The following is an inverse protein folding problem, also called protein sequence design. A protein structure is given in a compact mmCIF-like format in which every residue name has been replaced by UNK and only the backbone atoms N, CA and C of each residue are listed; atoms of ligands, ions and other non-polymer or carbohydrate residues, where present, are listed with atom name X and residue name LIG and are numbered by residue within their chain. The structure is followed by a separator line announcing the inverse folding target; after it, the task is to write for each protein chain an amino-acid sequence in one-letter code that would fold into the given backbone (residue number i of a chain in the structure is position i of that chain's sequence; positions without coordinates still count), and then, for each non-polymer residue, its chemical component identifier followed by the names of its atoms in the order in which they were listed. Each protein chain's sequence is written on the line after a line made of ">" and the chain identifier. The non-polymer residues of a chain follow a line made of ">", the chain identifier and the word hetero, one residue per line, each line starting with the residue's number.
data_IF_835655152874
#
_entry.id   IF_835655152874
#
_cell.length_a   1.000
_cell.length_b   1.000
_cell.length_c   1.000
_cell.angle_alpha   90.00
_cell.angle_beta   90.00
_cell.angle_gamma   90.00
#
_symmetry.space_group_name_H-M   'P 1'
#
loop_
_entity.id
_entity.type
_entity.pdbx_description
1 polymer ?
#
# COMPACT_ATOMS: atom_id res chain seq x y z
N UNK A 1 18.02 34.21 4.42
CA UNK A 1 18.30 33.21 3.04
C UNK A 1 17.47 32.11 3.58
N UNK A 2 16.50 31.65 3.32
CA UNK A 2 15.65 30.42 3.92
C UNK A 2 16.59 29.13 3.30
N UNK A 3 16.53 28.05 3.87
CA UNK A 3 17.19 27.00 2.81
C UNK A 3 16.16 26.18 2.61
N UNK A 4 16.53 25.52 1.21
CA UNK A 4 15.34 24.90 0.76
C UNK A 4 14.28 23.70 1.23
N UNK A 5 13.17 24.34 1.71
CA UNK A 5 12.22 22.84 1.77
C UNK A 5 12.27 21.43 1.92
N UNK A 6 13.13 20.76 2.13
CA UNK A 6 13.20 19.09 2.01
C UNK A 6 12.16 18.67 1.87
N UNK A 7 11.37 18.44 0.81
CA UNK A 7 10.58 17.73 0.85
C UNK A 7 10.82 16.15 1.55
N UNK A 8 9.87 16.02 2.30
CA UNK A 8 10.31 14.26 3.04
C UNK A 8 9.96 13.06 1.74
N UNK A 9 10.91 12.87 1.14
CA UNK A 9 10.77 11.63 -0.01
C UNK A 9 10.24 10.73 0.69
N UNK A 10 8.67 10.29 0.33
CA UNK A 10 8.50 9.32 0.01
C UNK A 10 9.22 8.45 -0.93
N UNK A 11 9.66 7.40 -0.76
CA UNK A 11 11.17 6.86 -1.34
C UNK A 11 11.01 7.44 -2.49
N UNK A 12 11.79 8.21 -3.13
CA UNK A 12 11.84 8.28 -4.54
C UNK A 12 12.26 7.38 -5.42
N UNK A 13 11.41 6.95 -6.17
CA UNK A 13 11.67 6.36 -7.07
C UNK A 13 12.83 6.74 -8.14
N UNK A 14 13.68 6.25 -8.09
CA UNK A 14 15.17 6.65 -8.52
C UNK A 14 14.82 6.44 -10.02
N UNK A 15 14.54 6.75 -10.89
CA UNK A 15 14.07 6.47 -12.06
C UNK A 15 15.64 6.87 -13.31
N UNK A 16 15.89 6.33 -13.92
CA UNK A 16 17.49 6.29 -14.47
C UNK A 16 17.22 4.59 -15.13
N UNK A 17 18.57 4.65 -15.65
CA UNK A 17 19.09 3.38 -16.24
C UNK A 17 20.67 2.97 -15.20
N UNK A 18 20.70 1.76 -15.24
CA UNK A 18 21.77 1.04 -14.68
C UNK A 18 23.08 1.42 -15.71
N UNK A 19 24.54 1.48 -15.12
CA UNK A 19 25.37 1.75 -15.68
C UNK A 19 25.75 0.40 -16.83
N UNK A 20 25.46 -0.29 -15.89
CA UNK A 20 25.01 -1.48 -17.47
C UNK A 20 24.44 -1.88 -18.17
N UNK A 21 23.22 -0.97 -18.40
CA UNK A 21 22.35 -1.13 -19.40
C UNK A 21 22.52 -0.04 -20.51
N UNK A 22 23.15 1.83 -19.63
CA UNK A 22 24.10 2.39 -20.79
C UNK A 22 25.23 1.89 -21.63
N UNK A 23 25.84 0.82 -21.41
CA UNK A 23 27.11 0.28 -21.82
C UNK A 23 26.15 -0.93 -23.29
N UNK A 24 25.18 -1.04 -22.97
CA UNK A 24 24.34 -1.99 -23.69
C UNK A 24 23.36 -0.80 -25.23
N UNK A 25 23.59 -0.17 -24.83
CA UNK A 25 23.07 1.21 -26.01
C UNK A 25 24.24 0.98 -27.40
N UNK A 26 23.35 1.47 -28.06
CA UNK A 26 24.20 1.13 -29.93
C UNK A 26 25.43 2.06 -29.95
N UNK A 27 25.30 2.70 -29.66
CA UNK A 27 26.38 4.02 -29.65
C UNK A 27 28.03 3.51 -29.08
N UNK A 28 27.56 3.01 -27.69
CA UNK A 28 28.78 2.34 -26.96
C UNK A 28 28.78 1.02 -26.95
N UNK A 29 28.04 0.39 -28.63
CA UNK A 29 28.63 -1.16 -28.08
C UNK A 29 30.18 -1.84 -28.33
N UNK A 30 31.10 -0.47 -28.82
CA UNK A 30 32.48 -0.79 -28.56
C UNK A 30 33.09 -0.21 -27.84
N UNK A 31 32.48 0.51 -26.60
CA UNK A 31 32.93 1.27 -25.43
C UNK A 31 33.18 0.05 -23.92
N UNK A 32 34.17 0.15 -23.55
CA UNK A 32 34.96 -1.36 -22.55
C UNK A 32 34.95 -0.24 -20.91
N UNK A 33 34.16 -1.54 -20.24
CA UNK A 33 34.85 -1.46 -19.43
C UNK A 33 35.78 -1.89 -18.80
N UNK A 34 36.67 -0.50 -17.83
CA UNK A 34 38.12 -0.49 -17.50
C UNK A 34 38.09 -1.35 -15.77
N UNK A 35 37.44 -1.14 -15.25
CA UNK A 35 37.75 -1.34 -13.70
C UNK A 35 35.88 -0.69 -13.28
N UNK A 36 35.79 -1.62 -12.01
CA UNK A 36 34.30 -0.92 -11.27
C UNK A 36 33.28 -2.11 -11.52
N UNK A 37 33.36 -3.45 -12.22
CA UNK A 37 32.56 -4.03 -12.43
C UNK A 37 31.13 -4.13 -11.38
N UNK A 38 31.61 -4.05 -10.26
CA UNK A 38 30.92 -4.89 -9.02
C UNK A 38 29.52 -3.64 -9.07
N UNK A 39 30.01 -2.20 -9.40
CA UNK A 39 29.03 -1.21 -9.82
C UNK A 39 28.26 -0.68 -11.13
N UNK A 40 28.25 -1.78 -12.13
CA UNK A 40 27.21 -1.90 -12.95
C UNK A 40 25.78 -1.37 -13.02
N UNK A 41 25.33 -2.08 -11.66
CA UNK A 41 23.97 -1.68 -10.84
C UNK A 41 24.03 -0.12 -10.47
N UNK A 42 25.16 0.61 -10.96
CA UNK A 42 24.43 2.04 -10.33
C UNK A 42 23.93 2.49 -11.56
N UNK A 43 22.81 3.72 -10.81
CA UNK A 43 21.50 4.36 -11.37
C UNK A 43 22.69 5.51 -12.51
N UNK A 44 22.11 5.83 -13.56
CA UNK A 44 22.27 7.08 -14.68
C UNK A 44 21.11 7.48 -14.44
N UNK A 45 20.81 8.74 -14.14
CA UNK A 45 19.66 9.93 -13.85
C UNK A 45 20.52 10.75 -15.05
N UNK A 46 21.26 11.30 -15.02
CA UNK A 46 21.93 12.48 -16.09
C UNK A 46 23.05 12.10 -16.17
N UNK A 47 23.11 12.90 -17.46
CA UNK A 47 24.56 12.78 -18.15
C UNK A 47 25.34 14.21 -17.78
N UNK A 48 26.85 14.36 -17.79
CA UNK A 48 27.55 15.29 -17.85
C UNK A 48 28.69 15.16 -18.56
N UNK A 49 29.47 16.20 -18.84
CA UNK A 49 30.43 16.70 -19.99
C UNK A 49 31.92 17.15 -18.85
N UNK A 50 32.94 16.75 -18.33
CA UNK A 50 33.88 17.33 -17.99
C UNK A 50 34.63 18.35 -19.08
N UNK A 51 34.65 19.91 -18.72
CA UNK A 51 35.38 20.67 -19.38
C UNK A 51 36.08 21.42 -18.82
N UNK A 52 36.13 21.57 -17.37
CA UNK A 52 37.20 22.04 -16.53
C UNK A 52 37.59 21.02 -15.37
N UNK A 53 38.96 21.43 -15.17
CA UNK A 53 39.85 20.90 -14.07
C UNK A 53 38.81 21.04 -12.78
N UNK A 54 38.21 21.52 -12.28
CA UNK A 54 37.41 21.90 -10.91
C UNK A 54 36.03 21.54 -11.44
N UNK A 55 35.69 20.52 -12.01
CA UNK A 55 34.51 19.77 -12.15
C UNK A 55 33.55 19.09 -11.03
N UNK A 56 34.36 18.89 -10.09
CA UNK A 56 33.96 18.41 -9.07
C UNK A 56 33.02 19.33 -7.78
N UNK A 57 33.19 20.50 -8.25
CA UNK A 57 31.96 21.72 -7.79
C UNK A 57 30.60 22.04 -8.31
N UNK A 58 30.41 21.27 -9.40
CA UNK A 58 29.25 21.07 -10.36
C UNK A 58 28.49 19.53 -10.57
N UNK A 59 29.21 18.28 -10.26
CA UNK A 59 28.65 17.35 -10.43
C UNK A 59 27.75 16.83 -9.49
N UNK A 60 26.70 16.26 -9.92
CA UNK A 60 25.65 16.01 -8.89
C UNK A 60 25.11 14.56 -8.89
N UNK A 61 24.74 14.10 -7.95
CA UNK A 61 24.45 12.49 -7.51
C UNK A 61 24.06 12.12 -8.82
N UNK A 62 24.03 10.45 -8.78
CA UNK A 62 23.87 9.50 -10.39
C UNK A 62 24.04 10.14 -12.28
N UNK A 63 25.15 11.21 -11.85
CA UNK A 63 25.45 11.11 -13.30
C UNK A 63 26.91 10.00 -13.62
N UNK A 64 26.11 10.07 -14.87
CA UNK A 64 27.70 9.30 -15.86
C UNK A 64 28.41 10.75 -16.46
N UNK A 65 29.38 10.94 -16.04
CA UNK A 65 30.41 11.87 -16.30
C UNK A 65 31.49 11.59 -17.54
N UNK A 66 31.29 12.36 -18.78
CA UNK A 66 32.09 12.02 -20.36
C UNK A 66 33.18 13.08 -19.84
N UNK A 67 34.48 12.46 -20.39
CA UNK A 67 35.61 13.19 -20.77
C UNK A 67 36.53 13.07 -21.49
N UNK A 68 36.98 13.78 -22.54
CA UNK A 68 38.56 13.50 -23.12
C UNK A 68 39.57 13.73 -22.54
N UNK A 69 39.94 13.88 -21.06
CA UNK A 69 40.96 14.15 -20.64
C UNK A 69 41.06 15.67 -20.60
N UNK A 70 41.11 16.27 -21.40
CA UNK A 70 41.84 17.29 -21.99
C UNK A 70 42.11 18.22 -20.23
N UNK A 71 40.89 18.39 -19.80
CA UNK A 71 40.98 19.16 -18.41
C UNK A 71 42.11 19.11 -17.16
N UNK A 72 42.44 17.44 -17.21
CA UNK A 72 43.30 17.35 -16.42
C UNK A 72 45.02 16.69 -17.19
N UNK A 73 44.97 17.40 -18.49
CA UNK A 73 46.34 16.95 -19.14
C UNK A 73 47.70 17.03 -18.28
N UNK A 74 47.51 18.64 -17.89
CA UNK A 74 48.35 19.07 -17.13
C UNK A 74 48.47 18.74 -15.60
N UNK A 75 47.85 17.72 -15.19
CA UNK A 75 47.51 17.14 -13.17
C UNK A 75 47.38 16.12 -13.64
N UNK A 76 48.40 15.18 -13.70
CA UNK A 76 48.09 13.70 -14.25
C UNK A 76 47.73 13.53 -13.02
N UNK A 77 48.61 13.69 -11.79
CA UNK A 77 48.32 13.19 -10.63
C UNK A 77 47.30 13.28 -9.37
N UNK A 78 46.28 14.17 -10.29
CA UNK A 78 45.00 14.14 -9.78
C UNK A 78 44.02 13.20 -10.36
N UNK A 79 44.14 12.44 -10.84
CA UNK A 79 43.20 11.42 -11.84
C UNK A 79 43.26 10.11 -10.46
N UNK A 80 44.31 10.25 -10.14
CA UNK A 80 44.20 9.14 -8.94
C UNK A 80 43.03 8.99 -8.03
N UNK A 81 43.08 10.25 -7.60
CA UNK A 81 41.74 10.82 -6.44
C UNK A 81 40.75 10.91 -7.42
N UNK A 82 40.82 11.53 -8.41
CA UNK A 82 39.38 11.67 -9.12
C UNK A 82 38.25 10.62 -9.01
N UNK A 83 38.50 9.47 -9.11
CA UNK A 83 37.39 8.23 -9.18
C UNK A 83 36.80 8.23 -7.64
N UNK A 84 37.58 8.62 -6.18
CA UNK A 84 37.25 8.86 -5.00
C UNK A 84 36.56 9.79 -4.86
N UNK A 85 36.86 10.86 -5.64
CA UNK A 85 36.14 12.58 -5.25
C UNK A 85 34.58 12.57 -5.88
N UNK A 86 35.03 11.03 -7.04
CA UNK A 86 33.10 11.12 -8.14
C UNK A 86 32.82 10.77 -7.20
N UNK A 87 33.03 9.23 -6.31
CA UNK A 87 32.12 8.48 -5.67
C UNK A 87 31.56 8.99 -4.40
N UNK A 88 32.49 9.54 -4.09
CA UNK A 88 31.56 10.46 -2.28
C UNK A 88 31.07 11.08 -3.12
N UNK A 89 30.73 12.00 -4.25
CA UNK A 89 29.99 12.36 -4.86
C UNK A 89 28.34 11.83 -5.68
N UNK A 90 28.51 10.60 -4.98
CA UNK A 90 27.60 9.76 -5.58
C UNK A 90 27.49 9.51 -7.25
N UNK A 91 28.36 9.79 -8.27
CA UNK A 91 28.30 9.89 -9.51
C UNK A 91 27.96 7.94 -9.81
N UNK A 92 27.72 8.09 -10.91
CA UNK A 92 26.98 6.59 -11.37
C UNK A 92 28.34 5.88 -12.14
N UNK A 93 29.20 6.56 -13.10
CA UNK A 93 30.27 6.10 -13.56
C UNK A 93 31.17 7.44 -14.36
N UNK A 94 32.61 7.22 -14.59
CA UNK A 94 33.56 7.84 -15.76
C UNK A 94 33.53 7.82 -16.89
N UNK A 95 33.09 8.04 -18.31
CA UNK A 95 33.61 7.10 -19.09
C UNK A 95 34.71 8.29 -19.65
N UNK A 96 35.26 7.44 -20.50
CA UNK A 96 36.91 8.58 -20.98
C UNK A 96 37.47 8.38 -22.54
N UNK A 97 37.92 8.97 -23.16
CA UNK A 97 38.10 8.59 -24.26
C UNK A 97 39.66 8.94 -24.20
N UNK A 98 40.96 7.63 -24.46
CA UNK A 98 42.57 8.04 -24.66
C UNK A 98 42.72 8.33 -26.07
N UNK A 99 43.89 8.43 -25.60
CA UNK A 99 45.13 8.29 -27.05
C UNK A 99 45.07 10.16 -27.99
N UNK A 100 43.97 11.10 -27.09
CA UNK A 100 44.08 12.71 -27.41
C UNK A 100 44.92 13.18 -26.71
N UNK A 101 44.78 13.50 -25.22
CA UNK A 101 44.68 14.37 -24.30
C UNK A 101 45.75 13.37 -23.13
N UNK A 102 45.61 12.05 -23.42
CA UNK A 102 46.01 11.10 -21.86
C UNK A 102 45.88 9.71 -22.67
N UNK A 103 47.45 9.15 -22.76
CA UNK A 103 47.43 7.91 -23.53
C UNK A 103 46.90 6.85 -22.79
N UNK A 104 47.17 6.61 -21.24
CA UNK A 104 47.02 5.67 -20.43
C UNK A 104 46.44 6.50 -19.08
N UNK A 105 45.27 5.46 -18.85
CA UNK A 105 44.60 5.84 -17.19
C UNK A 105 45.95 4.72 -16.33
N UNK A 106 46.24 5.83 -15.02
CA UNK A 106 47.10 5.69 -13.87
C UNK A 106 46.88 4.26 -13.12
N UNK A 107 47.24 3.08 -13.11
CA UNK A 107 47.23 2.25 -12.31
C UNK A 107 46.52 2.05 -11.41
N UNK A 108 47.21 3.05 -10.13
CA UNK A 108 46.33 3.14 -8.82
C UNK A 108 44.71 3.71 -9.57
N UNK A 109 44.20 4.47 -10.39
CA UNK A 109 42.84 4.83 -10.71
C UNK A 109 42.09 3.91 -10.67
N UNK A 110 42.64 2.74 -11.68
CA UNK A 110 42.34 1.52 -12.19
C UNK A 110 41.79 0.91 -11.13
N UNK A 111 42.82 0.79 -10.26
CA UNK A 111 42.82 -0.15 -8.88
C UNK A 111 42.00 0.75 -7.69
N UNK A 112 41.53 2.08 -7.52
CA UNK A 112 40.52 2.27 -6.68
C UNK A 112 39.11 2.08 -7.27
N UNK A 113 39.13 2.10 -8.46
CA UNK A 113 37.60 2.28 -9.61
C UNK A 113 37.15 1.31 -8.91
N UNK A 114 38.23 -0.27 -8.92
CA UNK A 114 37.65 -1.65 -8.66
C UNK A 114 37.35 -2.03 -7.02
N UNK A 115 37.82 -1.10 -6.09
CA UNK A 115 37.99 -1.19 -4.83
C UNK A 115 36.18 -0.34 -4.46
N UNK A 116 36.05 0.86 -5.19
CA UNK A 116 35.02 1.27 -4.63
C UNK A 116 34.08 0.77 -5.59
N UNK A 117 34.11 -0.29 -6.48
CA UNK A 117 33.12 -0.11 -7.43
C UNK A 117 32.59 0.87 -8.21
N UNK A 118 33.40 1.65 -8.55
CA UNK A 118 33.21 2.73 -9.89
C UNK A 118 33.37 2.50 -11.03
N UNK A 119 32.14 2.60 -11.91
CA UNK A 119 32.57 1.97 -13.22
C UNK A 119 33.64 3.08 -13.63
N UNK A 120 34.65 2.47 -14.57
CA UNK A 120 35.27 3.46 -15.38
C UNK A 120 35.32 2.55 -16.86
N UNK A 121 34.67 3.54 -17.66
CA UNK A 121 34.32 3.19 -19.08
C UNK A 121 35.47 3.86 -20.19
N UNK A 122 36.00 3.13 -21.09
CA UNK A 122 36.58 3.50 -21.85
C UNK A 122 35.67 3.76 -23.53
N UNK A 123 35.70 4.62 -23.79
CA UNK A 123 34.86 5.14 -24.76
C UNK A 123 35.92 4.76 -26.38
N UNK A 124 35.15 4.96 -27.59
CA UNK A 124 35.66 4.84 -28.89
C UNK A 124 35.77 6.22 -29.15
N UNK A 125 36.77 6.71 -29.86
CA UNK A 125 37.34 7.78 -30.30
C UNK A 125 36.45 8.32 -31.28
N UNK A 126 35.58 7.41 -32.07
CA UNK A 126 34.70 7.97 -33.20
C UNK A 126 33.19 7.97 -33.28
N UNK A 127 33.28 8.38 -31.80
CA UNK A 127 31.43 8.45 -31.29
C UNK A 127 31.52 10.09 -30.54
N UNK A 128 30.85 10.68 -31.29
CA UNK A 128 30.73 12.03 -30.62
C UNK A 128 30.18 11.97 -29.10
N UNK A 129 30.21 13.04 -28.04
CA UNK A 129 29.65 12.98 -26.67
C UNK A 129 28.03 13.40 -26.91
N UNK A 130 27.76 14.50 -27.78
CA UNK A 130 26.63 14.61 -28.50
C UNK A 130 25.23 13.42 -28.72
N UNK A 131 26.15 12.48 -29.59
CA UNK A 131 25.88 11.27 -29.54
C UNK A 131 25.09 10.69 -28.61
N UNK A 132 26.06 9.95 -27.95
CA UNK A 132 25.88 9.50 -26.62
C UNK A 132 25.22 10.10 -25.59
N UNK A 133 24.86 11.25 -25.44
CA UNK A 133 24.08 12.43 -24.51
C UNK A 133 22.66 11.84 -25.09
N UNK A 134 22.74 12.44 -26.31
CA UNK A 134 21.23 12.17 -26.95
C UNK A 134 20.76 10.60 -27.31
N UNK A 135 21.77 9.85 -26.97
CA UNK A 135 20.74 8.50 -27.16
C UNK A 135 20.37 7.94 -25.73
N UNK A 136 21.46 7.92 -24.72
CA UNK A 136 21.14 8.04 -23.74
C UNK A 136 20.42 8.58 -23.06
N UNK A 137 19.99 9.86 -22.41
CA UNK A 137 18.91 10.97 -22.73
C UNK A 137 17.56 10.02 -23.30
N UNK A 138 17.56 9.81 -24.38
CA UNK A 138 16.42 9.17 -25.27
C UNK A 138 16.11 8.33 -24.16
N UNK A 139 17.10 6.82 -23.97
CA UNK A 139 16.56 5.94 -23.36
C UNK A 139 15.93 6.00 -21.85
N UNK A 140 16.82 7.07 -21.03
CA UNK A 140 15.92 7.23 -20.15
C UNK A 140 14.48 8.01 -19.95
N UNK A 141 14.50 8.56 -21.18
CA UNK A 141 13.27 9.34 -20.89
C UNK A 141 12.21 8.10 -21.23
N UNK A 142 12.59 7.32 -22.73
CA UNK A 142 11.43 6.66 -23.36
C UNK A 142 11.35 5.60 -22.05
N UNK A 143 12.29 4.57 -20.95
CA UNK A 143 12.25 3.96 -20.02
C UNK A 143 11.00 5.03 -18.72
N UNK A 144 11.29 6.12 -18.23
CA UNK A 144 10.51 7.08 -18.09
C UNK A 144 8.90 6.72 -18.34
N UNK A 145 8.63 7.17 -19.46
CA UNK A 145 7.14 7.18 -20.04
C UNK A 145 6.78 5.76 -20.02
N UNK A 146 7.59 4.62 -19.97
CA UNK A 146 7.18 3.45 -20.01
C UNK A 146 6.71 2.35 -18.99
N UNK A 147 7.19 3.35 -17.97
CA UNK A 147 6.71 2.81 -16.17
C UNK A 147 5.53 4.10 -16.16
N UNK A 148 5.02 5.05 -16.63
CA UNK A 148 4.46 6.14 -16.48
C UNK A 148 3.05 4.95 -17.02
N UNK A 149 3.24 4.50 -18.35
CA UNK A 149 2.79 4.31 -19.25
C UNK A 149 1.57 3.18 -18.82
N UNK A 150 2.27 2.33 -18.21
CA UNK A 150 2.42 0.84 -17.40
C UNK A 150 1.26 1.42 -16.40
N UNK A 151 1.82 1.97 -15.62
CA UNK A 151 1.29 2.61 -14.33
C UNK A 151 -0.44 3.31 -14.12
N UNK A 152 -0.95 4.16 -15.73
CA UNK A 152 -2.03 4.22 -16.19
C UNK A 152 -2.53 3.50 -17.27
N UNK A 153 -2.02 2.74 -17.49
CA UNK A 153 -2.86 1.29 -17.97
C UNK A 153 -2.96 0.51 -17.15
N UNK A 154 -2.23 -0.04 -15.94
CA UNK A 154 -3.10 -0.93 -14.52
C UNK A 154 -4.35 0.24 -14.03
N UNK A 155 -3.73 1.52 -13.80
CA UNK A 155 -4.87 2.18 -13.25
C UNK A 155 -6.28 2.27 -13.48
N UNK A 156 -6.13 2.57 -15.07
CA UNK A 156 -7.60 1.69 -15.83
C UNK A 156 -7.89 0.69 -15.95
N UNK A 157 -7.55 -0.37 -15.64
CA UNK A 157 -7.84 -1.34 -15.53
C UNK A 157 -8.42 -1.77 -14.53
N UNK A 158 -8.00 -1.09 -12.94
CA UNK A 158 -8.65 -1.17 -11.76
C UNK A 158 -9.38 -0.08 -11.74
N UNK A 159 -10.02 0.68 -12.76
CA UNK A 159 -11.40 1.76 -12.32
C UNK A 159 -12.17 1.08 -13.35
N UNK A 160 -12.20 0.76 -14.11
CA UNK A 160 -13.16 -0.33 -15.44
C UNK A 160 -13.23 -1.63 -14.10
N UNK A 161 -12.86 -2.67 -13.63
CA UNK A 161 -13.41 -3.27 -12.29
C UNK A 161 -14.07 -2.73 -11.41
N UNK A 162 -14.05 -1.83 -10.72
CA UNK A 162 -15.14 -1.14 -10.03
C UNK A 162 -16.11 -0.21 -10.84
N UNK A 163 -16.22 0.24 -12.20
CA UNK A 163 -17.30 0.65 -12.90
C UNK A 163 -17.74 -0.49 -13.23
N UNK A 164 -17.74 -2.02 -13.63
CA UNK A 164 -18.05 -3.28 -13.96
C UNK A 164 -18.66 -3.57 -12.73
N UNK A 165 -18.65 -2.97 -11.66
CA UNK A 165 -19.95 -3.66 -10.33
C UNK A 165 -18.75 -4.19 -9.68
N UNK A 166 -17.43 -4.83 -9.83
CA UNK A 166 -16.69 -5.60 -9.37
C UNK A 166 -15.86 -4.97 -7.84
N UNK A 167 -15.67 -5.84 -6.60
CA UNK A 167 -15.34 -5.57 -5.65
C UNK A 167 -13.73 -6.15 -4.96
N UNK A 168 -13.58 -5.93 -4.10
CA UNK A 168 -11.99 -6.35 -3.45
C UNK A 168 -11.25 -7.40 -4.04
N UNK A 169 -12.82 -8.49 -4.22
CA UNK A 169 -12.35 -9.62 -4.53
C UNK A 169 -11.06 -9.50 -6.35
N UNK A 170 -12.07 -9.09 -7.25
CA UNK A 170 -12.06 -8.65 -8.27
C UNK A 170 -10.64 -7.94 -8.95
N UNK A 171 -10.79 -6.78 -7.89
CA UNK A 171 -9.35 -5.72 -7.47
C UNK A 171 -8.08 -6.10 -7.09
N UNK A 172 -8.14 -7.72 -6.50
CA UNK A 172 -7.12 -7.87 -5.97
C UNK A 172 -7.24 -9.22 -6.96
N UNK A 173 -7.48 -9.88 -7.63
CA UNK A 173 -7.44 -10.56 -8.87
C UNK A 173 -6.98 -9.97 -10.08
N UNK A 174 -7.38 -8.60 -10.20
CA UNK A 174 -6.58 -7.25 -11.25
C UNK A 174 -5.12 -7.35 -11.04
N UNK A 175 -4.64 -6.55 -9.90
CA UNK A 175 -3.62 -7.02 -9.58
C UNK A 175 -2.74 -8.31 -9.49
N UNK A 176 -3.38 -9.02 -8.94
CA UNK A 176 -2.50 -10.18 -9.53
C UNK A 176 -1.61 -10.80 -10.23
N UNK A 177 -2.71 -10.56 -11.48
CA UNK A 177 -2.53 -10.43 -12.97
C UNK A 177 -1.72 -9.59 -13.65
N UNK A 178 -1.39 -8.17 -13.19
CA UNK A 178 -1.05 -7.29 -13.64
C UNK A 178 0.55 -7.30 -13.18
N UNK A 179 0.82 -7.87 -12.04
CA UNK A 179 1.89 -8.24 -11.18
C UNK A 179 2.88 -9.54 -11.25
N UNK A 180 1.56 -10.37 -12.02
CA UNK A 180 2.60 -11.94 -11.40
C UNK A 180 2.34 -12.25 -9.81
N UNK A 181 1.83 -11.87 -9.05
CA UNK A 181 1.97 -12.06 -7.82
C UNK A 181 0.70 -12.48 -6.93
N UNK A 182 0.66 -13.24 -6.12
CA UNK A 182 -0.17 -13.46 -5.41
C UNK A 182 -0.87 -11.93 -4.24
N UNK A 183 -1.84 -11.82 -4.04
CA UNK A 183 -2.78 -10.33 -3.45
C UNK A 183 -3.33 -10.92 -2.28
N UNK A 184 -3.11 -10.14 -0.66
CA UNK A 184 -4.36 -10.26 -0.16
C UNK A 184 -4.94 -8.91 0.19
N UNK A 185 -6.27 -8.49 0.22
CA UNK A 185 -6.50 -7.32 0.72
C UNK A 185 -7.13 -7.54 2.16
N UNK A 186 -6.51 -6.78 3.30
CA UNK A 186 -6.78 -6.91 4.90
C UNK A 186 -7.48 -5.78 5.66
N UNK A 187 -8.29 -6.32 5.94
CA UNK A 187 -9.02 -5.06 6.66
C UNK A 187 -8.08 -4.77 8.24
N UNK A 188 -9.04 -2.63 8.65
CA UNK A 188 -7.88 -2.77 10.02
C UNK A 188 -7.66 -3.80 11.12
N UNK A 189 -8.24 -4.80 11.54
CA UNK A 189 -8.18 -5.60 12.39
C UNK A 189 -7.23 -6.92 11.85
N UNK A 190 -6.88 -6.89 10.64
CA UNK A 190 -6.03 -8.27 10.14
C UNK A 190 -6.96 -9.27 10.15
N UNK A 191 -7.94 -8.99 9.48
CA UNK A 191 -8.73 -10.66 8.94
C UNK A 191 -9.01 -10.04 7.18
N UNK A 192 -8.71 -10.92 6.56
CA UNK A 192 -8.40 -10.92 5.51
C UNK A 192 -10.25 -11.40 4.16
N UNK A 193 -9.83 -9.94 3.82
CA UNK A 193 -11.32 -9.78 2.70
C UNK A 193 -11.14 -10.17 1.91
N UNK A 194 -10.31 -10.39 0.66
CA UNK A 194 -9.64 -10.74 -0.42
C UNK A 194 -8.91 -11.21 -0.49
N UNK A 195 -8.54 -12.86 -1.32
CA UNK A 195 -7.31 -12.94 -1.87
C UNK A 195 -6.98 -13.24 -3.60
N UNK A 196 -6.16 -13.30 -4.31
CA UNK A 196 -5.80 -13.76 -5.58
C UNK A 196 -4.88 -13.95 -5.85
N UNK A 197 -4.40 -15.11 -6.63
CA UNK A 197 -3.30 -15.92 -7.03
C UNK A 197 -3.52 -17.12 -6.71
N UNK A 198 -1.60 -18.18 -7.15
CA UNK A 198 -2.01 -19.09 -6.35
C UNK A 198 -2.08 -19.85 -4.71
N UNK A 199 -2.79 -21.30 -4.96
CA UNK A 199 -3.11 -21.40 -3.82
C UNK A 199 -2.26 -21.72 -3.09
N UNK A 200 -0.91 -21.95 -3.06
CA UNK A 200 0.53 -22.24 -2.43
C UNK A 200 0.66 -20.97 -1.27
N UNK A 201 0.84 -19.70 -2.78
CA UNK A 201 1.44 -18.50 -2.34
C UNK A 201 -0.05 -17.67 -1.44
N UNK A 202 -0.93 -18.10 -1.34
CA UNK A 202 -1.71 -17.39 -0.87
C UNK A 202 -2.04 -17.70 0.76
N UNK A 203 -1.95 -18.84 0.71
CA UNK A 203 -1.55 -20.05 2.08
C UNK A 203 0.04 -19.20 3.07
N UNK A 204 0.95 -18.76 2.11
CA UNK A 204 2.30 -18.48 2.63
C UNK A 204 1.57 -16.90 2.74
N UNK A 205 1.25 -16.04 2.48
CA UNK A 205 0.20 -15.44 2.26
C UNK A 205 -0.11 -14.38 3.78
N UNK A 206 -1.17 -15.52 3.59
CA UNK A 206 -1.96 -15.61 4.78
C UNK A 206 -0.91 -15.98 6.62
N UNK A 207 0.21 -17.01 6.23
CA UNK A 207 0.81 -17.33 7.57
C UNK A 207 1.69 -15.85 7.80
N UNK A 208 2.24 -15.24 6.79
CA UNK A 208 2.88 -13.99 7.54
C UNK A 208 1.87 -12.57 7.54
N UNK A 209 0.78 -12.61 7.31
CA UNK A 209 -0.03 -11.63 7.52
C UNK A 209 -0.37 -11.89 9.30
N UNK A 210 -0.50 -12.94 9.65
CA UNK A 210 -1.24 -13.86 10.98
C UNK A 210 0.30 -13.06 12.02
N UNK A 211 1.45 -13.70 11.23
CA UNK A 211 2.52 -13.25 12.17
C UNK A 211 3.32 -11.84 12.48
N UNK A 212 2.27 -10.76 11.37
CA UNK A 212 2.84 -9.43 11.70
C UNK A 212 1.71 -8.35 12.39
N UNK A 213 1.03 -9.19 13.42
CA UNK A 213 -0.44 -8.84 14.39
C UNK A 213 -0.42 -7.35 13.92
N UNK A 214 -1.99 -6.73 14.48
CA UNK A 214 -2.33 -6.08 13.81
C UNK A 214 -1.67 -4.70 14.18
N UNK A 215 -1.12 -3.83 12.83
CA UNK A 215 -0.68 -2.74 13.17
C UNK A 215 -0.35 -1.71 14.62
N UNK A 216 0.64 -1.39 15.16
CA UNK A 216 0.91 -0.99 16.14
C UNK A 216 0.13 0.34 16.09
N UNK A 217 -1.33 0.65 17.49
CA UNK A 217 -1.70 1.74 17.28
C UNK A 217 -1.24 2.84 16.92
N UNK A 218 -1.32 4.03 16.22
CA UNK A 218 -0.92 5.26 15.94
C UNK A 218 -1.42 5.49 17.08
N UNK A 219 -0.67 6.10 18.40
CA UNK A 219 -0.76 6.97 19.09
C UNK A 219 -1.48 8.24 19.00
N UNK A 220 -2.82 8.40 19.56
CA UNK A 220 -3.81 9.36 19.27
C UNK A 220 -2.81 10.95 19.73
N UNK A 221 -1.88 11.06 19.02
CA UNK A 221 -1.53 12.60 19.07
C UNK A 221 -3.05 13.66 18.62
N UNK A 222 -3.41 14.35 19.72
CA UNK A 222 -4.84 15.14 19.50
C UNK A 222 -4.83 16.34 18.56
N UNK A 223 -5.12 16.46 17.33
CA UNK A 223 -5.30 17.09 16.45
C UNK A 223 -5.01 18.99 16.55
N UNK A 224 -4.24 18.97 16.44
CA UNK A 224 -4.02 20.73 15.59
C UNK A 224 -2.80 20.45 14.93
N UNK A 225 -3.25 19.94 13.69
CA UNK A 225 -2.65 20.81 12.06
C UNK A 225 -2.70 20.06 11.02
N UNK A 226 -3.15 20.19 10.03
CA UNK A 226 -3.68 19.78 9.03
C UNK A 226 -2.52 18.92 8.28
N UNK A 227 -2.89 17.41 8.11
CA UNK A 227 -2.37 16.75 7.21
C UNK A 227 -0.78 16.79 6.78
N UNK A 228 0.13 15.94 7.78
CA UNK A 228 1.30 15.24 7.71
C UNK A 228 0.83 14.02 8.65
N UNK A 229 -0.46 13.31 8.09
CA UNK A 229 -0.44 11.73 8.40
C UNK A 229 0.74 11.09 7.57
N UNK A 230 1.64 10.69 8.57
CA UNK A 230 3.12 9.97 8.11
C UNK A 230 2.57 8.98 7.28
N UNK A 231 2.62 9.05 5.78
CA UNK A 231 2.78 7.93 4.64
C UNK A 231 3.67 6.58 6.04
N UNK A 232 3.44 5.38 6.21
CA UNK A 232 4.02 4.65 6.71
C UNK A 232 4.72 4.30 5.17
N UNK A 233 6.07 4.16 4.64
CA UNK A 233 6.57 3.85 3.94
C UNK A 233 5.75 2.79 3.49
N UNK A 234 5.48 2.16 2.46
CA UNK A 234 6.03 0.90 1.65
C UNK A 234 6.79 -0.11 1.96
N UNK A 235 6.82 -1.02 2.98
CA UNK A 235 7.99 -2.07 3.92
C UNK A 235 8.13 -3.00 2.16
N UNK A 236 8.83 -2.63 1.27
CA UNK A 236 9.01 -4.50 1.06
C UNK A 236 10.08 -4.81 1.93
N UNK A 237 10.24 -5.83 2.47
CA UNK A 237 10.87 -6.89 3.53
C UNK A 237 10.81 -8.18 2.50
N UNK A 238 12.24 -8.73 3.12
CA UNK A 238 12.49 -10.50 2.76
C UNK A 238 11.66 -11.17 3.81
N UNK A 239 10.65 -11.69 4.30
CA UNK A 239 10.03 -12.98 4.89
C UNK A 239 11.01 -14.11 4.52
N UNK A 240 11.82 -14.36 5.69
CA UNK A 240 12.65 -15.57 5.64
C UNK A 240 12.66 -16.71 4.32
N UNK A 241 13.72 -16.78 3.94
CA UNK A 241 14.01 -17.65 2.65
C UNK A 241 13.59 -17.14 1.22
N UNK A 242 13.86 -15.77 0.88
CA UNK A 242 13.97 -15.01 -0.11
C UNK A 242 12.89 -15.05 -0.74
N UNK A 243 11.78 -14.65 -0.74
CA UNK A 243 10.27 -14.48 -0.48
C UNK A 243 10.16 -13.04 -0.12
N UNK A 244 9.76 -12.10 -1.41
CA UNK A 244 9.53 -10.99 -1.61
C UNK A 244 8.02 -10.43 -0.75
N UNK A 245 7.98 -9.82 -0.59
CA UNK A 245 6.70 -8.89 0.31
C UNK A 245 6.75 -7.19 -0.08
N UNK A 246 5.48 -6.52 -0.34
CA UNK A 246 5.14 -5.54 -0.06
C UNK A 246 3.38 -5.16 0.23
N UNK A 247 3.33 -3.95 1.07
CA UNK A 247 2.08 -4.05 1.95
C UNK A 247 2.09 -2.74 1.55
N UNK A 248 0.92 -2.19 1.35
CA UNK A 248 0.00 -0.49 1.10
C UNK A 248 -1.01 -0.34 1.71
N UNK A 249 -1.12 0.65 2.19
CA UNK A 249 -2.30 1.32 3.40
C UNK A 249 -3.55 1.26 2.30
N UNK A 250 -4.66 0.99 2.95
CA UNK A 250 -5.53 1.61 2.22
C UNK A 250 -6.72 2.89 2.68
N UNK A 251 -6.41 3.94 2.33
CA UNK A 251 -6.51 4.94 3.18
C UNK A 251 -7.94 5.53 2.03
N UNK A 252 -8.81 6.43 3.04
CA UNK A 252 -10.07 6.90 2.88
C UNK A 252 -11.14 7.82 3.47
N UNK A 253 -10.96 9.16 3.35
CA UNK A 253 -11.40 10.32 4.30
C UNK A 253 -10.60 10.40 5.29
N UNK A 254 -9.53 10.03 5.62
CA UNK A 254 -8.59 10.07 6.69
C UNK A 254 -8.62 8.81 7.60
N UNK A 255 -8.99 8.11 7.27
CA UNK A 255 -9.12 6.67 7.69
C UNK A 255 -8.38 5.49 7.40
N UNK A 256 -8.18 4.70 8.54
CA UNK A 256 -7.32 3.68 7.63
C UNK A 256 -8.46 1.93 7.44
N UNK A 257 -8.17 1.62 6.42
CA UNK A 257 -9.46 0.82 6.12
C UNK A 257 -8.87 -0.79 6.12
N UNK A 258 -7.80 -0.73 6.03
CA UNK A 258 -6.54 -2.32 5.73
C UNK A 258 -5.62 -1.89 5.52
N UNK A 259 -4.81 -3.03 4.20
CA UNK A 259 -3.84 -2.44 3.85
C UNK A 259 -3.64 -3.94 2.42
N UNK A 260 -3.29 -3.65 1.44
CA UNK A 260 -3.22 -4.54 0.15
C UNK A 260 -1.48 -5.04 0.13
N UNK A 261 -1.64 -6.37 0.43
CA UNK A 261 -0.23 -7.30 0.74
C UNK A 261 0.08 -7.72 -0.58
N UNK A 262 1.07 -7.39 -0.93
CA UNK A 262 1.39 -8.60 -2.63
C UNK A 262 2.52 -9.39 -1.88
N UNK A 263 2.46 -10.55 -2.67
CA UNK A 263 3.47 -11.65 -2.05
C UNK A 263 4.75 -12.03 -3.69
N UNK A 264 5.01 -12.59 -3.76
CA UNK A 264 6.38 -13.50 -4.91
C UNK A 264 6.95 -14.26 -4.54
N UNK A 265 7.10 -15.28 -5.55
CA UNK A 265 7.82 -16.17 -4.82
C UNK A 265 9.18 -16.39 -5.41
N UNK A 266 9.11 -15.47 -6.62
CA UNK A 266 10.16 -15.61 -7.52
C UNK A 266 10.89 -14.55 -8.34
N UNK A 267 10.52 -13.15 -8.32
CA UNK A 267 11.01 -12.55 -8.37
C UNK A 267 10.65 -11.43 -7.40
N UNK A 268 11.81 -10.62 -7.12
CA UNK A 268 11.85 -9.14 -6.87
C UNK A 268 10.49 -8.24 -7.18
N UNK A 269 9.56 -8.24 -6.06
CA UNK A 269 8.89 -6.53 -6.08
C UNK A 269 9.44 -5.36 -6.25
N UNK A 270 9.23 -4.96 -7.34
CA UNK A 270 10.29 -3.86 -8.29
C UNK A 270 9.06 -2.41 -7.21
N UNK A 271 10.39 -1.18 -7.16
CA UNK A 271 9.97 -0.18 -6.84
C UNK A 271 8.19 0.46 -7.39
N UNK A 272 8.72 0.26 -9.02
CA UNK A 272 7.66 0.79 -10.12
C UNK A 272 6.31 -0.36 -9.68
N UNK A 273 6.18 -1.56 -9.31
CA UNK A 273 5.41 -2.53 -8.77
C UNK A 273 4.06 -1.97 -7.52
N UNK A 274 5.32 -1.37 -6.74
CA UNK A 274 4.58 -1.04 -5.44
C UNK A 274 3.69 0.69 -5.72
N UNK A 275 4.19 1.10 -6.71
CA UNK A 275 3.17 2.13 -7.36
C UNK A 275 1.95 1.61 -7.94
N UNK A 276 2.16 0.49 -8.58
CA UNK A 276 0.59 0.02 -8.97
C UNK A 276 -0.64 -0.26 -8.00
N UNK A 277 0.72 -0.73 -6.47
CA UNK A 277 -0.20 -1.35 -5.39
C UNK A 277 -0.76 -0.16 -4.68
N UNK A 278 -0.23 1.08 -4.86
CA UNK A 278 -0.34 2.21 -3.94
C UNK A 278 -2.31 2.80 -5.03
N UNK A 279 -2.07 2.62 -6.42
CA UNK A 279 -2.77 2.94 -7.07
C UNK A 279 -4.29 1.50 -7.22
N UNK A 280 -3.79 0.85 -6.69
CA UNK A 280 -4.94 0.23 -6.31
C UNK A 280 -5.74 -0.51 -4.68
N UNK A 281 -4.74 0.68 -3.72
CA UNK A 281 -4.88 0.93 -2.44
C UNK A 281 -5.89 1.93 -2.85
N UNK A 282 -5.62 2.92 -3.50
CA UNK A 282 -6.89 3.56 -3.94
C UNK A 282 -8.11 3.45 -4.65
N UNK A 283 -7.95 2.64 -5.24
CA UNK A 283 -9.04 2.06 -6.02
C UNK A 283 -10.22 1.26 -5.08
N UNK A 284 -9.18 0.26 -4.12
CA UNK A 284 -9.71 -0.60 -2.83
C UNK A 284 -10.76 0.20 -2.06
N UNK A 285 -10.22 1.63 -1.23
CA UNK A 285 -10.85 2.50 -0.74
C UNK A 285 -11.68 3.02 -1.60
N UNK A 286 -12.18 2.97 -2.80
CA UNK A 286 -13.18 3.54 -3.19
C UNK A 286 -14.39 2.00 -3.26
N UNK A 287 -13.95 1.33 -3.14
CA UNK A 287 -14.97 0.18 -2.79
C UNK A 287 -15.12 -0.11 -1.58
N UNK A 288 -14.85 -0.08 -0.64
CA UNK A 288 -14.67 0.04 0.37
C UNK A 288 -15.72 1.00 0.95
N UNK A 289 -15.18 2.62 0.67
CA UNK A 289 -16.18 3.39 0.93
C UNK A 289 -17.56 3.02 0.54
N UNK A 290 -17.79 2.74 -0.57
CA UNK A 290 -19.17 2.46 -1.37
C UNK A 290 -20.08 1.59 -0.63
N UNK A 291 -19.00 -0.10 -0.23
CA UNK A 291 -19.87 -0.48 0.43
C UNK A 291 -20.48 -0.05 2.40
N UNK A 292 -19.64 0.39 2.46
CA UNK A 292 -20.07 1.09 3.72
C UNK A 292 -21.02 2.00 3.93
N UNK A 293 -21.00 3.08 2.57
CA UNK A 293 -22.25 3.54 2.76
C UNK A 293 -23.56 2.62 2.30
N UNK A 294 -23.39 2.06 1.62
CA UNK A 294 -24.24 0.87 0.99
C UNK A 294 -25.10 0.40 2.73
N UNK A 295 -24.39 -0.21 3.09
CA UNK A 295 -24.44 -0.71 4.43
C UNK A 295 -24.92 0.10 5.46
N UNK A 296 -24.65 1.07 5.72
CA UNK A 296 -24.50 2.32 6.44
C UNK A 296 -26.57 2.60 6.42
N UNK A 297 -26.89 2.59 4.90
CA UNK A 297 -28.15 3.18 4.57
C UNK A 297 -29.42 1.48 5.18
N UNK A 298 -28.77 0.30 4.31
CA UNK A 298 -29.44 -0.90 4.87
C UNK A 298 -29.29 -0.71 6.10
N UNK A 299 -28.51 -0.15 7.49
CA UNK A 299 -28.55 -0.53 8.77
C UNK A 299 -29.89 0.16 9.27
N UNK A 300 -29.63 1.52 8.52
CA UNK A 300 -30.55 2.82 9.27
C UNK A 300 -32.20 2.31 8.84
N UNK A 301 -32.12 1.75 7.55
CA UNK A 301 -33.46 0.89 7.15
C UNK A 301 -34.18 0.25 8.21
N UNK A 302 -33.40 -1.35 8.47
CA UNK A 302 -33.42 -2.17 9.43
C UNK A 302 -34.03 -1.74 10.80
N UNK A 303 -33.29 -0.27 11.47
CA UNK A 303 -33.21 0.32 12.67
C UNK A 303 -34.57 0.93 12.95
N UNK A 304 -35.01 2.02 11.86
CA UNK A 304 -35.79 2.32 11.52
C UNK A 304 -37.31 1.48 11.62
N UNK A 305 -37.31 0.54 11.10
CA UNK A 305 -38.30 -0.78 10.87
C UNK A 305 -38.53 -1.48 12.08
N UNK A 306 -37.36 -1.61 12.76
CA UNK A 306 -37.62 -2.35 13.90
C UNK A 306 -37.90 -1.01 15.34
N UNK A 307 -37.79 0.19 15.07
CA UNK A 307 -38.41 0.96 15.49
C UNK A 307 -39.65 0.98 15.62
N UNK A 308 -40.21 1.40 14.44
CA UNK A 308 -41.46 1.43 14.09
C UNK A 308 -42.54 0.30 14.70
N UNK A 309 -41.61 -0.77 14.90
CA UNK A 309 -42.47 -2.21 15.21
C UNK A 309 -42.44 -2.06 16.78
N UNK A 310 -41.27 -1.68 17.43
CA UNK A 310 -41.64 -1.43 18.73
C UNK A 310 -42.04 -0.57 19.27
N UNK A 311 -42.65 1.11 18.76
CA UNK A 311 -43.41 1.68 18.99
C UNK A 311 -45.05 1.49 18.64
N UNK A 312 -45.23 0.36 18.34
CA UNK A 312 -46.62 0.20 17.30
C UNK A 312 -46.91 1.15 15.94
N UNK A 313 -45.98 1.66 15.38
CA UNK A 313 -46.30 2.35 14.32
C UNK A 313 -46.03 1.74 12.93
N UNK A 314 -45.55 -0.03 12.69
CA UNK A 314 -45.09 -0.37 11.74
C UNK A 314 -46.50 -0.80 10.76
N UNK A 315 -47.91 -0.78 11.98
CA UNK A 315 -48.57 -1.08 10.78
C UNK A 315 -49.44 -2.29 11.41
N UNK A 316 -50.09 -3.25 10.71
CA UNK A 316 -50.89 -4.61 10.30
C UNK A 316 -49.63 -5.65 10.73
N UNK A 317 -50.09 -6.85 11.68
CA UNK A 317 -49.02 -8.09 11.47
C UNK A 317 -48.36 -8.51 10.39
N UNK A 318 -50.02 -8.71 9.31
CA UNK A 318 -49.24 -9.07 7.99
C UNK A 318 -47.88 -8.33 7.61
N UNK A 319 -47.99 -6.88 7.41
CA UNK A 319 -47.00 -5.80 6.62
C UNK A 319 -45.58 -5.91 7.73
N UNK A 320 -45.84 -6.46 9.02
CA UNK A 320 -44.44 -6.16 9.95
C UNK A 320 -43.83 -7.22 9.77
N UNK A 321 -44.90 -8.97 9.64
CA UNK A 321 -43.94 -10.14 8.97
C UNK A 321 -43.69 -10.19 7.76
N UNK A 322 -44.15 -9.34 6.75
CA UNK A 322 -43.72 -9.08 5.55
C UNK A 322 -42.29 -8.88 4.96
N UNK A 323 -42.42 -7.34 5.75
CA UNK A 323 -41.17 -7.06 6.06
C UNK A 323 -39.81 -7.42 6.56
N UNK A 324 -40.25 -8.03 7.94
CA UNK A 324 -39.35 -8.68 8.68
C UNK A 324 -38.51 -9.92 8.17
N UNK A 325 -39.30 -10.65 7.20
CA UNK A 325 -38.87 -11.72 6.51
C UNK A 325 -37.52 -11.13 5.37
N UNK A 326 -38.42 -10.16 4.21
CA UNK A 326 -36.88 -9.68 3.67
C UNK A 326 -35.75 -9.07 4.67
N UNK A 327 -35.42 -9.06 5.83
CA UNK A 327 -34.58 -8.63 6.28
C UNK A 327 -34.04 -10.28 7.34
N UNK A 328 -34.62 -11.25 6.96
CA UNK A 328 -34.17 -12.19 7.42
C UNK A 328 -34.53 -12.79 9.20
N UNK A 329 -35.36 -12.05 9.54
CA UNK A 329 -36.24 -11.91 10.69
C UNK A 329 -37.96 -12.35 10.89
N UNK A 330 -37.74 -13.13 12.07
CA UNK A 330 -39.06 -13.52 12.45
C UNK A 330 -39.67 -12.98 13.56
N UNK A 331 -40.98 -12.13 13.33
CA UNK A 331 -41.15 -11.39 14.53
C UNK A 331 -42.35 -12.19 14.55
N UNK A 332 -42.96 -13.09 14.35
CA UNK A 332 -44.15 -13.62 14.34
C UNK A 332 -44.59 -14.75 15.27
N UNK A 333 -43.45 -15.10 16.10
CA UNK A 333 -43.58 -15.63 17.13
C UNK A 333 -43.35 -14.77 18.32
N UNK A 334 -43.81 -15.68 19.55
CA UNK A 334 -43.36 -15.07 21.10
C UNK A 334 -41.82 -14.53 21.31
N UNK A 335 -41.69 -13.36 21.51
CA UNK A 335 -40.39 -12.63 21.26
C UNK A 335 -39.96 -12.08 22.84
N UNK A 336 -38.58 -12.22 22.94
CA UNK A 336 -38.08 -11.29 24.01
C UNK A 336 -37.17 -10.10 23.44
N UNK A 337 -37.32 -8.70 23.72
CA UNK A 337 -36.66 -7.76 23.47
C UNK A 337 -35.36 -7.49 24.80
N UNK A 338 -33.84 -7.19 23.92
CA UNK A 338 -32.89 -7.45 25.05
C UNK A 338 -32.44 -5.42 24.38
N UNK A 339 -32.05 -4.50 25.24
CA UNK A 339 -31.43 -3.67 24.72
C UNK A 339 -30.13 -3.16 25.41
N UNK A 340 -28.93 -3.02 24.74
CA UNK A 340 -27.52 -2.43 25.26
C UNK A 340 -27.50 -1.20 24.74
N UNK A 341 -27.15 -0.70 25.87
CA UNK A 341 -26.58 0.96 25.53
C UNK A 341 -25.33 0.93 26.21
N UNK A 342 -24.48 1.89 25.45
CA UNK A 342 -23.09 2.32 25.43
C UNK A 342 -22.58 3.23 26.69
N UNK A 343 -22.06 2.76 27.30
CA UNK A 343 -21.33 3.72 28.31
C UNK A 343 -20.68 4.97 28.00
N UNK A 344 -21.08 6.04 28.19
CA UNK A 344 -20.61 7.52 27.54
C UNK A 344 -18.87 7.61 27.65
N UNK A 345 -18.47 6.63 27.26
CA UNK A 345 -16.77 6.75 27.13
C UNK A 345 -16.22 6.45 26.38
N UNK A 346 -15.54 7.73 25.40
CA UNK A 346 -14.56 7.67 24.04
C UNK A 346 -15.01 7.75 22.73
N UNK A 347 -14.37 7.28 21.74
CA UNK A 347 -14.97 7.17 20.67
C UNK A 347 -16.71 6.17 20.00
N UNK A 348 -16.96 7.48 20.28
CA UNK A 348 -18.42 6.90 20.26
C UNK A 348 -18.98 6.03 18.93
N UNK A 349 -18.45 5.98 17.68
CA UNK A 349 -19.13 5.85 16.83
C UNK A 349 -18.09 4.25 16.28
N UNK A 350 -17.13 3.99 16.81
CA UNK A 350 -16.12 2.69 16.58
C UNK A 350 -16.39 1.75 17.75
N UNK A 351 -16.95 2.20 18.67
CA UNK A 351 -17.89 1.43 20.05
C UNK A 351 -19.05 1.24 19.84
N UNK A 352 -19.80 1.84 18.78
CA UNK A 352 -21.25 1.73 18.42
C UNK A 352 -21.45 0.62 17.36
N UNK A 353 -20.52 0.38 16.44
CA UNK A 353 -20.39 -0.45 15.21
C UNK A 353 -19.92 -1.42 15.74
N UNK A 354 -19.01 -1.39 16.97
CA UNK A 354 -18.38 -3.18 17.61
C UNK A 354 -19.43 -4.07 18.39
N UNK A 355 -20.02 -2.41 18.63
CA UNK A 355 -21.65 -3.16 19.81
C UNK A 355 -22.32 -4.22 18.65
N UNK A 356 -22.99 -3.18 17.92
CA UNK A 356 -23.85 -3.95 16.90
C UNK A 356 -23.54 -5.15 16.62
N UNK A 357 -21.62 -4.91 15.90
CA UNK A 357 -21.30 -6.43 15.26
C UNK A 357 -21.03 -7.76 16.34
N UNK A 358 -20.81 -7.34 17.68
CA UNK A 358 -20.98 -8.43 18.41
C UNK A 358 -22.06 -8.70 18.95
N UNK A 359 -23.42 -7.82 18.91
CA UNK A 359 -24.49 -8.45 19.82
C UNK A 359 -25.00 -8.85 18.05
N UNK A 360 -24.75 -8.90 16.96
CA UNK A 360 -25.43 -9.36 15.99
C UNK A 360 -25.00 -11.10 15.82
N UNK A 361 -23.07 -11.25 16.24
CA UNK A 361 -22.90 -12.43 15.98
C UNK A 361 -23.73 -13.13 17.02
N UNK A 362 -23.40 -12.57 18.09
CA UNK A 362 -24.20 -13.59 19.23
C UNK A 362 -25.92 -13.70 19.08
N UNK A 363 -26.30 -12.87 18.79
CA UNK A 363 -28.08 -13.54 18.88
C UNK A 363 -28.14 -14.38 17.56
N UNK A 364 -27.09 -14.24 16.05
CA UNK A 364 -27.26 -14.77 15.16
C UNK A 364 -26.58 -16.61 15.41
N UNK A 365 -25.96 -16.71 16.48
CA UNK A 365 -25.77 -17.82 17.18
C UNK A 365 -26.39 -18.56 17.95
N UNK A 366 -27.08 -17.68 18.34
CA UNK A 366 -28.43 -18.42 19.34
C UNK A 366 -30.06 -18.45 18.75
N UNK A 367 -30.20 -17.23 18.34
CA UNK A 367 -31.66 -17.02 16.90
C UNK A 367 -30.72 -16.89 15.73
N UNK A 368 -30.93 -17.69 14.52
CA UNK A 368 -30.65 -16.80 13.06
C UNK A 368 -31.71 -16.36 12.67
N UNK A 369 -32.89 -16.48 12.96
CA UNK A 369 -33.98 -15.47 12.66
C UNK A 369 -34.28 -14.20 13.50
N UNK A 370 -33.26 -14.41 14.83
CA UNK A 370 -33.38 -13.07 15.49
C UNK A 370 -33.12 -11.74 15.09
N UNK A 371 -33.60 -10.22 15.23
CA UNK A 371 -33.40 -9.07 14.79
C UNK A 371 -32.41 -8.66 15.33
N UNK A 372 -31.63 -7.99 14.89
CA UNK A 372 -30.71 -6.73 15.74
C UNK A 372 -30.31 -5.63 14.70
N UNK A 373 -30.50 -4.36 15.36
CA UNK A 373 -30.64 -2.75 14.77
C UNK A 373 -29.50 -2.35 15.82
N UNK A 374 -28.90 -1.31 15.43
CA UNK A 374 -27.79 -0.59 16.12
C UNK A 374 -28.91 0.87 16.43
N UNK A 375 -29.15 1.59 17.00
CA UNK A 375 -29.41 3.11 17.12
C UNK A 375 -28.18 3.88 17.95
N UNK A 376 -28.78 5.13 18.06
CA UNK A 376 -27.34 5.57 18.30
C UNK A 376 -26.23 5.87 19.13
N UNK A 377 -26.67 5.20 20.65
CA UNK A 377 -26.22 4.61 21.66
C UNK A 377 -26.88 3.23 22.27
N UNK A 378 -27.58 2.94 21.45
CA UNK A 378 -28.15 1.81 21.50
C UNK A 378 -28.32 0.64 20.64
N UNK A 379 -27.85 -0.54 20.94
CA UNK A 379 -28.25 -1.50 20.45
C UNK A 379 -29.72 -2.51 21.17
N UNK A 380 -30.23 -2.88 19.66
CA UNK A 380 -31.75 -3.67 20.40
C UNK A 380 -32.11 -4.77 19.56
N UNK A 381 -31.96 -5.73 20.02
CA UNK A 381 -31.70 -7.29 19.66
C UNK A 381 -33.22 -8.19 20.33
N UNK A 382 -33.76 -8.39 18.81
CA UNK A 382 -35.04 -9.12 19.25
C UNK A 382 -34.86 -10.93 19.15
N UNK A 383 -35.10 -11.46 20.24
CA UNK A 383 -35.06 -12.99 19.85
C UNK A 383 -36.11 -13.50 20.71
N UNK A 384 -35.79 -14.78 20.32
CA UNK A 384 -37.61 -15.88 20.27
C UNK A 384 -37.43 -16.27 21.99
N UNK A 385 -38.25 -15.80 22.72
CA UNK A 385 -38.66 -16.11 24.07
C UNK A 385 -38.49 -17.04 24.55
N UNK A 386 -37.93 -18.31 24.22
CA UNK A 386 -37.74 -19.22 24.35
C UNK A 386 -36.61 -19.96 24.77
N UNK A 387 -35.31 -18.63 24.51
CA UNK A 387 -34.43 -18.58 24.43
C UNK A 387 -33.95 -17.72 26.13
N UNK A 388 -32.62 -18.45 26.72
CA UNK A 388 -32.03 -17.76 27.92
C UNK A 388 -31.54 -16.35 27.24
N UNK A 389 -31.81 -15.72 27.55
CA UNK A 389 -31.71 -14.05 26.86
C UNK A 389 -30.76 -13.74 27.33
N UNK A 390 -30.48 -14.40 29.40
CA UNK A 390 -29.14 -13.87 29.84
C UNK A 390 -28.21 -13.92 29.41
N UNK A 391 -27.95 -15.64 28.30
CA UNK A 391 -26.68 -15.96 27.96
C UNK A 391 -26.56 -15.27 26.70
N UNK A 392 -27.56 -15.00 25.76
CA UNK A 392 -27.17 -14.61 24.65
C UNK A 392 -26.36 -13.04 25.23
N UNK A 393 -26.54 -12.05 26.12
CA UNK A 393 -26.33 -11.39 26.57
C UNK A 393 -24.88 -11.04 26.69
N UNK A 394 -25.02 -12.69 27.45
CA UNK A 394 -23.05 -12.94 28.38
C UNK A 394 -22.16 -13.07 27.10
N UNK A 395 -22.76 -13.81 26.48
CA UNK A 395 -22.11 -14.36 24.96
C UNK A 395 -21.68 -12.53 24.05
N UNK A 396 -22.35 -12.19 24.21
CA UNK A 396 -22.06 -10.54 23.24
C UNK A 396 -21.19 -9.54 24.10
N UNK A 397 -21.24 -9.74 25.46
CA UNK A 397 -20.50 -9.18 26.92
C UNK A 397 -19.04 -9.89 26.33
N UNK A 398 -18.85 -11.24 26.40
CA UNK A 398 -17.47 -12.01 26.48
C UNK A 398 -16.86 -11.31 25.30
N UNK A 399 -17.98 -10.95 23.74
CA UNK A 399 -17.45 -10.49 22.94
C UNK A 399 -16.74 -9.18 22.68
N UNK A 400 -17.44 -8.18 23.30
CA UNK A 400 -17.06 -6.89 22.93
C UNK A 400 -15.81 -6.66 24.38
N UNK A 401 -15.67 -7.27 25.73
CA UNK A 401 -14.94 -7.37 26.13
C UNK A 401 -12.99 -7.36 25.86
N UNK A 402 -13.23 -8.31 25.26
CA UNK A 402 -11.72 -8.53 23.97
C UNK A 402 -11.72 -7.23 23.62
N UNK A 403 -12.01 -5.79 22.93
CA UNK A 403 -12.29 -5.02 22.93
C UNK A 403 -12.06 -3.60 23.47
N UNK A 404 -11.15 -3.08 24.49
CA UNK A 404 -10.95 -2.01 25.51
C UNK A 404 -11.13 -0.71 24.58
N UNK A 405 -11.56 0.47 25.82
CA UNK A 405 -12.00 0.67 26.82
C UNK A 405 -13.44 0.93 27.01
N UNK A 406 -14.59 0.26 26.23
CA UNK A 406 -15.78 0.80 26.36
C UNK A 406 -16.53 -0.09 26.66
N UNK A 407 -17.96 -0.03 28.01
CA UNK A 407 -18.45 -0.84 28.69
C UNK A 407 -20.12 -0.69 28.30
N UNK A 408 -21.15 -1.33 28.51
CA UNK A 408 -21.97 -1.42 28.52
C UNK A 408 -23.37 -1.87 29.35
N UNK A 409 -24.27 -1.09 29.38
CA UNK A 409 -25.45 -1.90 30.26
C UNK A 409 -26.54 -2.56 29.08
N UNK A 410 -27.24 -3.58 30.02
CA UNK A 410 -28.32 -4.49 29.25
C UNK A 410 -29.48 -4.45 29.86
N UNK A 411 -30.65 -3.93 29.01
CA UNK A 411 -31.76 -4.48 29.80
C UNK A 411 -32.66 -5.56 28.95
N UNK A 412 -33.76 -6.21 29.64
CA UNK A 412 -34.27 -7.43 29.05
C UNK A 412 -35.58 -7.62 29.55
N UNK A 413 -36.49 -7.50 28.20
CA UNK A 413 -38.20 -7.13 28.35
C UNK A 413 -38.45 -8.74 28.58
N UNK A 414 -39.87 -8.72 29.49
CA UNK A 414 -40.50 -9.77 29.32
C UNK A 414 -41.08 -10.24 28.55
N UNK A 415 -41.02 -11.77 27.87
CA UNK A 415 -41.62 -12.19 26.63
C UNK A 415 -42.61 -11.53 26.37
N UNK A 416 -43.24 -11.09 25.41
CA UNK A 416 -44.12 -10.49 24.52
C UNK A 416 -44.65 -11.53 23.36
N UNK A 417 -46.39 -11.43 23.34
CA UNK A 417 -46.58 -11.96 21.87
C UNK A 417 -46.16 -11.14 20.55
N UNK A 418 -45.92 -12.11 19.69
CA UNK A 418 -45.19 -12.11 18.61
C UNK A 418 -46.22 -10.69 17.97
N UNK A 419 -45.78 -10.55 16.68
CA UNK A 419 -46.39 -9.50 15.73
C UNK A 419 -48.15 -9.67 15.47
N UNK A 420 -48.13 -11.45 15.49
CA UNK A 420 -49.61 -11.71 15.53
C UNK A 420 -50.53 -11.58 16.28
N UNK A 421 -49.95 -11.22 17.45
CA UNK A 421 -50.52 -10.87 19.00
C UNK A 421 -51.26 -9.93 18.95
#
# INVERSE_FOLDING_TARGET
>A
MEPPVRLASTGTIIHGVSVGEVLGVSTLAEARLIAGESGLGRIVQRLNVMEVPDILAWVKPHELLLTTGYPLRNTPQSLGRLVADLDERGLAALAIKLGRYVDELPGDMVEQADRLGFPLILLPNDVGFDDILNQVLTDILNRQAAVLARAEEAHRALVQVVLAGGGLREVAAEVAQLLDVSVAVVDGAGAVLATAGPAEHVAALRESISHEGPPARAARTPARTPAKAALAPARAGTAGRGREFASVPVLAGGHHHGRIVAYSASTAIRDSDVGILERAATVAALVVTRQEAVNAVESKYRADFLRDVLTGRAGTAERINGRARAFGWDLSRPVTVLVAELDPDGDERSAQDRLVACWTAAVRRHDRRGAVAGFSHEVVAVIDAALDAARVAKDAAAAFADLPPATFSTGTSRPSPGADA
#
